data_IF_060525538240
#
_entry.id   IF_060525538240
#
_cell.length_a   1.000
_cell.length_b   1.000
_cell.length_c   1.000
_cell.angle_alpha   90.00
_cell.angle_beta   90.00
_cell.angle_gamma   90.00
#
_symmetry.space_group_name_H-M   'P 1'
#
loop_
_entity.id
_entity.type
_entity.pdbx_description
1 polymer ?
#
# COMPACT_ATOMS: atom_id res chain seq x y z
N UNK A 1 -1.31 9.11 -7.60
CA UNK A 1 -2.56 7.91 -7.64
C UNK A 1 -3.87 9.04 -8.45
N UNK A 2 -4.94 7.85 -9.04
CA UNK A 2 -5.75 8.56 -9.76
C UNK A 2 -6.99 8.60 -9.27
N UNK A 3 -8.40 8.55 -9.68
CA UNK A 3 -9.55 8.64 -9.18
C UNK A 3 -10.11 7.42 -9.20
N UNK A 4 -10.09 6.11 -9.51
CA UNK A 4 -10.15 5.24 -9.06
C UNK A 4 -9.77 4.12 -9.71
N UNK A 5 -9.34 3.22 -8.54
CA UNK A 5 -8.45 1.63 -9.13
C UNK A 5 -9.29 0.49 -9.65
N UNK A 6 -10.63 0.34 -9.57
CA UNK A 6 -11.49 -0.65 -10.28
C UNK A 6 -11.39 -1.63 -9.79
N UNK A 7 -11.05 -2.60 -8.50
CA UNK A 7 -10.77 -2.82 -7.31
C UNK A 7 -9.07 -3.20 -6.83
N UNK A 8 -8.34 -2.55 -7.85
CA UNK A 8 -6.78 -2.29 -7.35
C UNK A 8 -6.76 -1.86 -5.82
N UNK A 9 -6.13 -2.35 -5.48
CA UNK A 9 -5.61 -1.93 -3.36
C UNK A 9 -6.99 -1.79 -2.92
N UNK A 10 -8.09 -2.56 -3.04
CA UNK A 10 -9.18 -1.93 -2.28
C UNK A 10 -9.17 -2.19 -0.74
N UNK A 11 -9.79 -1.59 0.06
CA UNK A 11 -9.44 -1.58 1.36
C UNK A 11 -8.00 -0.53 1.76
N UNK A 12 -7.93 0.26 0.58
CA UNK A 12 -6.58 0.81 1.24
C UNK A 12 -6.84 2.30 0.67
N UNK A 13 -6.65 3.20 1.03
CA UNK A 13 -6.79 5.09 1.04
C UNK A 13 -5.34 5.32 0.20
N UNK A 14 -5.77 5.80 -1.11
CA UNK A 14 -4.72 5.63 -1.61
C UNK A 14 -4.77 6.90 -3.10
N UNK A 15 -5.86 6.95 -3.64
CA UNK A 15 -6.78 7.49 -4.72
C UNK A 15 -6.76 8.91 -4.12
N UNK A 16 -6.77 9.96 -5.12
CA UNK A 16 -6.06 11.41 -4.90
C UNK A 16 -7.08 12.07 -3.92
N UNK A 17 -8.26 11.80 -3.98
CA UNK A 17 -9.38 12.56 -2.79
C UNK A 17 -8.76 12.26 -1.01
N UNK A 18 -8.21 11.16 -1.29
CA UNK A 18 -7.73 10.29 -0.22
C UNK A 18 -6.34 11.09 0.82
N UNK A 19 -5.33 11.53 -0.61
CA UNK A 19 -4.20 11.57 -0.18
C UNK A 19 -3.73 12.83 0.66
N UNK A 20 -4.91 13.97 1.12
CA UNK A 20 -4.71 14.82 2.41
C UNK A 20 -5.06 14.19 3.32
N UNK A 21 -6.09 13.42 3.84
CA UNK A 21 -6.51 12.91 5.00
C UNK A 21 -5.06 11.84 5.44
N UNK A 22 -4.83 11.20 4.45
CA UNK A 22 -4.04 9.99 4.70
C UNK A 22 -2.27 10.94 5.77
N UNK A 23 -1.80 11.63 5.41
CA UNK A 23 -0.82 12.73 5.68
C UNK A 23 -1.68 13.28 7.12
N UNK A 24 -2.64 13.67 7.67
CA UNK A 24 -2.94 13.43 8.83
C UNK A 24 -3.13 12.27 9.60
N UNK A 25 -3.75 11.66 9.34
CA UNK A 25 -4.13 10.20 10.17
C UNK A 25 -2.53 9.21 10.24
N UNK A 26 -1.53 9.65 9.18
CA UNK A 26 -0.06 8.92 9.73
C UNK A 26 0.61 9.41 10.71
N UNK A 27 0.30 10.59 10.81
CA UNK A 27 0.51 11.48 12.94
C UNK A 27 0.10 10.44 13.41
N UNK A 28 -1.49 10.40 13.73
CA UNK A 28 -2.25 10.03 14.42
C UNK A 28 -1.94 8.26 14.89
N UNK A 29 -1.75 7.50 13.63
CA UNK A 29 -1.39 6.05 13.75
C UNK A 29 0.05 5.77 14.99
N UNK A 30 0.86 6.99 14.51
CA UNK A 30 2.26 6.84 15.22
C UNK A 30 2.00 7.31 16.72
N UNK A 31 1.15 7.97 16.91
CA UNK A 31 0.68 9.03 18.30
C UNK A 31 -0.02 7.42 18.91
N UNK A 32 -1.29 7.21 18.65
CA UNK A 32 -2.01 5.89 18.92
C UNK A 32 -0.91 5.01 19.62
N UNK A 33 -0.04 3.96 18.47
CA UNK A 33 0.51 3.10 18.86
C UNK A 33 1.80 3.49 19.65
N UNK A 34 1.94 4.64 20.27
CA UNK A 34 2.84 4.80 20.95
C UNK A 34 4.38 5.03 20.01
N UNK A 35 4.44 5.36 19.11
CA UNK A 35 5.71 5.25 18.36
C UNK A 35 6.60 6.08 19.07
N UNK A 36 7.78 5.72 19.08
CA UNK A 36 8.69 6.51 19.47
C UNK A 36 9.65 7.88 19.05
N UNK A 37 8.66 7.79 17.83
CA UNK A 37 9.34 8.63 16.87
C UNK A 37 8.34 9.64 16.32
N UNK A 38 8.37 10.66 16.02
CA UNK A 38 6.88 11.73 14.83
C UNK A 38 7.74 11.03 13.34
N UNK A 39 6.16 11.36 12.77
CA UNK A 39 7.07 11.14 11.32
C UNK A 39 7.95 12.52 10.94
N UNK A 40 8.55 12.28 9.87
CA UNK A 40 9.33 13.30 9.69
C UNK A 40 8.95 13.80 8.66
N UNK A 41 9.27 15.51 8.94
CA UNK A 41 8.73 16.21 8.24
C UNK A 41 8.32 16.62 7.23
N UNK A 42 9.83 15.80 5.83
CA UNK A 42 10.02 15.94 4.66
C UNK A 42 9.30 14.69 3.64
N UNK A 43 8.33 14.06 4.08
CA UNK A 43 7.65 12.67 4.11
C UNK A 43 6.62 13.26 3.43
N UNK A 44 6.28 11.91 2.55
CA UNK A 44 4.96 11.68 1.52
C UNK A 44 4.54 10.62 1.76
N UNK A 45 3.09 10.57 2.98
CA UNK A 45 2.42 9.28 2.57
C UNK A 45 1.05 8.97 1.71
N UNK A 46 2.12 8.06 0.66
CA UNK A 46 1.15 7.86 -0.55
C UNK A 46 0.01 6.55 -0.27
N UNK A 47 -0.19 5.52 0.33
CA UNK A 47 -0.73 4.58 1.21
C UNK A 47 -0.91 4.26 2.27
N UNK A 48 -2.18 4.16 3.02
CA UNK A 48 -2.43 3.73 3.59
C UNK A 48 -3.79 2.61 3.89
N UNK A 49 -3.51 1.94 4.91
CA UNK A 49 -4.25 0.47 4.55
C UNK A 49 -4.84 -0.03 5.80
N UNK A 50 -6.35 0.49 6.01
CA UNK A 50 -7.51 0.49 6.82
C UNK A 50 -7.29 0.67 8.80
N UNK A 51 -6.08 2.27 8.64
CA UNK A 51 -5.88 3.06 9.63
C UNK A 51 -4.64 2.50 10.16
N UNK A 52 -4.00 1.10 10.28
CA UNK A 52 -2.84 0.42 10.75
C UNK A 52 -1.49 0.29 10.49
N UNK A 53 -1.76 0.62 9.11
CA UNK A 53 -0.22 0.34 8.29
C UNK A 53 -0.21 1.43 7.32
N UNK A 54 0.89 1.67 6.84
CA UNK A 54 0.96 2.96 5.75
C UNK A 54 2.43 2.45 5.10
N UNK A 55 2.28 3.15 3.56
CA UNK A 55 3.95 3.29 3.16
C UNK A 55 3.98 4.70 2.49
N UNK A 56 5.20 5.54 2.67
CA UNK A 56 5.69 6.80 2.41
C UNK A 56 7.11 6.82 1.63
N UNK A 57 7.90 7.66 1.16
CA UNK A 57 8.79 8.03 0.93
C UNK A 57 9.28 9.49 1.29
N UNK A 58 10.55 10.01 1.48
CA UNK A 58 11.29 11.35 1.46
C UNK A 58 10.64 12.02 0.31
N UNK A 59 10.44 13.25 0.78
CA UNK A 59 10.64 14.77 -0.72
C UNK A 59 12.27 14.82 -0.92
N UNK A 60 13.06 14.50 -0.18
CA UNK A 60 14.24 14.86 -0.34
C UNK A 60 15.16 13.84 -1.34
N UNK A 61 14.74 12.94 -1.65
CA UNK A 61 15.30 11.40 -1.64
C UNK A 61 15.44 10.98 -3.33
N UNK A 62 15.10 12.21 -4.28
CA UNK A 62 14.98 12.28 -5.33
C UNK A 62 13.40 11.02 -6.40
N UNK A 63 13.96 11.33 -7.56
CA UNK A 63 12.44 11.35 -8.89
C UNK A 63 12.27 9.99 -8.77
N UNK A 64 12.81 8.74 -8.03
CA UNK A 64 12.35 7.56 -7.70
C UNK A 64 13.04 7.09 -6.08
N UNK A 65 12.14 7.97 -5.05
CA UNK A 65 12.70 7.58 -3.78
C UNK A 65 12.55 6.25 -3.34
N UNK A 66 13.24 5.70 -2.46
CA UNK A 66 12.91 4.80 -1.50
C UNK A 66 11.60 4.53 -1.11
N UNK A 67 11.15 3.45 -0.67
CA UNK A 67 9.86 3.28 0.19
C UNK A 67 10.02 2.47 1.21
N UNK A 68 9.57 3.00 2.10
CA UNK A 68 9.37 2.96 3.84
C UNK A 68 7.87 2.82 4.12
N UNK A 69 7.78 1.70 5.69
CA UNK A 69 6.92 1.46 5.70
C UNK A 69 6.43 1.15 7.31
N UNK A 70 5.36 1.31 7.70
CA UNK A 70 4.77 1.20 8.91
C UNK A 70 4.03 0.38 9.28
N UNK A 71 4.05 -0.36 10.43
CA UNK A 71 2.86 -1.52 10.52
C UNK A 71 2.54 -1.75 12.41
N UNK A 72 1.07 -1.43 12.66
CA UNK A 72 0.88 -1.28 14.03
C UNK A 72 1.37 -2.82 14.49
N UNK A 73 1.89 -2.69 15.26
CA UNK A 73 2.40 -3.94 16.16
C UNK A 73 2.19 -4.51 17.50
N UNK A 74 2.45 -5.74 18.04
CA UNK A 74 2.74 -5.64 19.50
C UNK A 74 3.96 -6.81 19.59
N UNK A 75 4.71 -6.27 19.92
CA UNK A 75 5.33 -4.85 20.76
C UNK A 75 5.50 -4.14 19.33
N UNK A 76 5.50 -2.36 20.23
CA UNK A 76 5.32 -1.72 19.29
C UNK A 76 6.98 -1.43 18.03
N UNK A 77 6.69 -0.91 17.36
CA UNK A 77 7.88 -1.10 16.32
C UNK A 77 8.87 0.14 17.20
N UNK A 78 10.59 0.33 16.60
CA UNK A 78 11.20 1.37 16.36
C UNK A 78 12.26 2.16 15.71
N UNK A 79 10.98 1.57 14.27
CA UNK A 79 12.17 2.17 13.48
C UNK A 79 10.94 1.83 12.70
N UNK A 80 10.91 3.01 11.13
CA UNK A 80 10.06 2.25 9.97
C UNK A 80 11.14 1.45 9.14
N UNK A 81 10.58 0.85 8.39
CA UNK A 81 11.15 -0.25 7.45
C UNK A 81 11.50 -0.19 5.90
N UNK A 82 12.64 0.12 5.36
CA UNK A 82 12.67 0.22 3.88
C UNK A 82 11.97 -1.45 3.00
N UNK A 83 11.12 -0.92 2.55
CA UNK A 83 10.74 -2.37 1.82
C UNK A 83 10.68 -2.05 0.20
N UNK A 84 11.30 -0.78 -0.44
CA UNK A 84 11.59 -0.80 -1.82
C UNK A 84 12.53 0.13 -2.03
N UNK A 85 14.07 0.01 -2.95
CA UNK A 85 14.89 0.65 -3.22
C UNK A 85 14.58 2.03 -3.65
N UNK A 86 13.61 1.80 -4.51
CA UNK A 86 12.52 2.77 -5.67
C UNK A 86 10.99 2.63 -5.46
N UNK A 87 10.68 3.62 -5.73
CA UNK A 87 9.13 3.47 -5.83
C UNK A 87 8.32 3.38 -6.82
N UNK A 88 9.31 3.23 -8.60
CA UNK A 88 8.91 2.53 -9.46
C UNK A 88 8.78 0.93 -9.71
N UNK A 89 9.29 0.53 -8.29
CA UNK A 89 9.81 -1.36 -8.30
C UNK A 89 8.40 -1.49 -6.92
N UNK A 90 8.13 -0.79 -6.34
CA UNK A 90 6.68 -0.87 -5.85
C UNK A 90 5.69 -0.69 -6.69
N UNK A 91 5.28 0.86 -7.03
CA UNK A 91 4.18 0.34 -8.09
C UNK A 91 4.18 -1.08 -9.31
N UNK A 92 5.67 -1.40 -10.09
CA UNK A 92 5.73 -2.33 -10.96
C UNK A 92 5.25 -3.22 -9.53
N UNK A 93 5.28 -3.80 -9.03
CA UNK A 93 5.23 -4.67 -8.11
C UNK A 93 3.76 -5.25 -7.37
N UNK A 94 3.19 -3.60 -6.95
CA UNK A 94 1.79 -4.18 -6.74
C UNK A 94 1.01 -4.30 -7.86
N UNK A 95 1.26 -3.83 -9.55
CA UNK A 95 0.41 -3.72 -10.37
C UNK A 95 0.82 -5.38 -11.49
N UNK A 96 1.98 -5.91 -11.17
CA UNK A 96 1.68 -7.09 -11.69
C UNK A 96 1.01 -8.09 -10.78
N UNK A 97 1.36 -8.08 -9.13
CA UNK A 97 0.47 -8.99 -8.45
C UNK A 97 -0.87 -8.68 -8.59
N UNK A 98 -1.32 -7.55 -8.95
CA UNK A 98 -3.05 -7.56 -9.20
C UNK A 98 -3.35 -8.37 -10.52
N UNK A 99 -2.51 -8.42 -11.54
CA UNK A 99 -2.79 -8.83 -12.74
C UNK A 99 -2.38 -10.12 -12.81
N UNK A 100 -1.78 -10.64 -12.14
CA UNK A 100 -1.59 -12.28 -11.96
C UNK A 100 -2.52 -12.90 -11.23
N UNK A 101 -3.08 -12.57 -9.89
CA UNK A 101 -4.05 -12.82 -9.22
C UNK A 101 -5.36 -13.05 -10.38
N UNK A 102 -6.28 -11.54 -10.82
CA UNK A 102 -6.58 -11.87 -12.14
C UNK A 102 -6.81 -12.49 -13.09
N UNK A 103 -5.16 -12.96 -13.94
CA UNK A 103 -5.37 -14.15 -14.03
C UNK A 103 -5.66 -15.27 -13.98
N UNK A 104 -4.85 -15.49 -12.84
CA UNK A 104 -5.42 -16.95 -12.38
C UNK A 104 -7.03 -17.21 -11.93
N UNK A 105 -7.41 -16.65 -11.13
CA UNK A 105 -9.11 -16.65 -10.94
C UNK A 105 -9.69 -16.60 -12.63
N UNK A 106 -9.64 -15.84 -13.52
CA UNK A 106 -10.05 -15.71 -14.81
C UNK A 106 -9.82 -17.40 -15.62
N UNK A 107 -8.63 -17.89 -15.32
CA UNK A 107 -8.14 -19.18 -15.90
C UNK A 107 -9.06 -20.19 -14.72
N UNK A 108 -9.02 -20.38 -13.70
CA UNK A 108 -9.90 -21.15 -12.67
C UNK A 108 -11.37 -20.93 -12.91
N UNK A 109 -11.98 -20.14 -13.19
CA UNK A 109 -13.20 -20.07 -13.65
C UNK A 109 -13.69 -20.94 -15.10
N UNK A 110 -12.54 -20.14 -15.75
CA UNK A 110 -12.69 -21.47 -17.46
C UNK A 110 -12.67 -22.88 -17.17
N UNK A 111 -12.04 -23.41 -16.15
CA UNK A 111 -11.33 -24.85 -15.87
C UNK A 111 -12.54 -25.14 -14.92
N UNK A 112 -13.63 -24.15 -14.43
CA UNK A 112 -14.92 -25.07 -13.40
C UNK A 112 -16.06 -25.59 -14.48
N UNK A 113 -15.92 -24.37 -15.51
CA UNK A 113 -16.99 -24.09 -16.94
C UNK A 113 -16.78 -25.23 -17.35
N UNK A 114 -15.85 -25.71 -18.35
CA UNK A 114 -15.61 -26.61 -18.62
C UNK A 114 -15.80 -28.13 -18.47
N UNK A 115 -15.31 -27.85 -16.61
CA UNK A 115 -15.86 -29.25 -16.06
C UNK A 115 -17.66 -29.44 -15.63
N UNK A 116 -18.19 -28.52 -15.66
CA UNK A 116 -19.44 -28.36 -15.44
C UNK A 116 -20.15 -29.00 -17.08
N UNK A 117 -20.01 -28.78 -17.79
CA UNK A 117 -20.35 -28.70 -19.30
C UNK A 117 -20.16 -30.23 -19.45
N UNK A 118 -19.70 -30.98 -18.64
CA UNK A 118 -19.27 -32.74 -19.06
C UNK A 118 -20.10 -33.52 -18.14
N UNK A 119 -21.22 -33.52 -18.06
CA UNK A 119 -21.93 -33.97 -17.33
C UNK A 119 -23.52 -34.58 -17.99
#
# INVERSE_FOLDING_TARGET
MGHSGGGFLEGSDCLYDQLMEIQSWAGELLEEDHFSKAMPEDTFVFFMHQGYQLNFFGLDEGEDPPVYYYLEENPVRTSFSQIYPRFSDFLLTEMNGHIDIHTRWSLSKKLTDVGCLRK
#
